data_IF_238023108701
#
_entry.id   IF_238023108701
#
_cell.length_a   1.000
_cell.length_b   1.000
_cell.length_c   1.000
_cell.angle_alpha   90.00
_cell.angle_beta   90.00
_cell.angle_gamma   90.00
#
_symmetry.space_group_name_H-M   'P 1'
#
loop_
_entity.id
_entity.type
_entity.pdbx_description
1 polymer ?
#
# COMPACT_ATOMS: atom_id res chain seq x y z
N UNK A 1 24.59 -25.40 3.45
CA UNK A 1 23.22 -25.04 2.89
C UNK A 1 22.21 -25.06 4.24
N UNK A 2 22.00 -23.84 4.46
CA UNK A 2 21.06 -23.44 5.98
C UNK A 2 19.72 -23.95 5.45
N UNK A 3 18.98 -24.73 6.35
CA UNK A 3 17.46 -25.07 5.89
C UNK A 3 16.33 -23.72 6.55
N UNK A 4 15.89 -23.41 5.58
CA UNK A 4 14.76 -21.91 6.44
C UNK A 4 14.21 -22.53 7.29
N UNK A 5 14.38 -21.40 8.17
CA UNK A 5 14.16 -21.26 9.72
C UNK A 5 12.42 -21.20 9.57
N UNK A 6 11.46 -22.40 9.67
CA UNK A 6 10.10 -21.81 9.86
C UNK A 6 10.38 -20.88 10.61
N UNK A 7 8.80 -19.64 10.50
CA UNK A 7 8.51 -19.23 11.89
C UNK A 7 8.09 -19.38 12.80
N UNK A 8 8.44 -19.05 13.94
CA UNK A 8 8.21 -19.95 15.30
C UNK A 8 7.39 -18.81 15.98
N UNK A 9 5.93 -19.28 16.44
CA UNK A 9 4.76 -18.34 17.50
C UNK A 9 6.24 -18.01 18.67
N UNK A 10 5.93 -16.93 18.92
CA UNK A 10 6.67 -16.51 20.17
C UNK A 10 5.39 -16.09 21.37
N UNK A 11 4.30 -15.22 21.33
CA UNK A 11 3.49 -15.21 22.04
C UNK A 11 2.39 -14.17 21.54
N UNK A 12 0.94 -14.71 21.93
CA UNK A 12 -0.54 -14.48 21.13
C UNK A 12 -1.40 -13.86 22.26
N UNK A 13 -1.95 -12.86 22.00
CA UNK A 13 -2.73 -11.92 22.71
C UNK A 13 -3.67 -11.64 21.98
N UNK A 14 -5.13 -11.52 22.97
CA UNK A 14 -6.40 -11.28 22.01
C UNK A 14 -7.13 -9.97 22.96
N UNK A 15 -7.61 -8.83 22.36
CA UNK A 15 -8.36 -8.17 22.93
C UNK A 15 -9.23 -8.23 22.07
N UNK A 16 -9.84 -7.70 22.78
CA UNK A 16 -11.24 -7.00 22.13
C UNK A 16 -11.81 -5.29 21.94
N UNK A 17 -11.74 -4.31 21.14
CA UNK A 17 -12.00 -2.99 20.91
C UNK A 17 -12.98 -2.70 20.35
N UNK A 18 -13.78 -2.06 20.84
CA UNK A 18 -15.33 -1.43 20.11
C UNK A 18 -15.84 -2.60 19.41
N UNK A 19 -16.22 -3.48 19.65
CA UNK A 19 -16.49 -5.04 19.04
C UNK A 19 -15.72 -5.75 18.11
N UNK A 20 -14.84 -5.54 17.73
CA UNK A 20 -14.11 -6.01 17.36
C UNK A 20 -13.02 -7.06 17.78
N UNK A 21 -12.22 -8.10 17.05
CA UNK A 21 -11.79 -8.99 17.80
C UNK A 21 -9.82 -9.06 17.21
N UNK A 22 -9.20 -8.34 17.62
CA UNK A 22 -8.00 -8.24 17.54
C UNK A 22 -7.16 -9.20 18.11
N UNK A 23 -6.71 -10.21 17.10
CA UNK A 23 -5.47 -11.11 17.67
C UNK A 23 -4.02 -10.64 16.91
N UNK A 24 -2.96 -10.56 17.72
CA UNK A 24 -1.90 -10.13 17.50
C UNK A 24 -0.91 -11.47 18.18
N UNK A 25 -0.19 -11.43 16.91
CA UNK A 25 0.97 -12.62 16.77
C UNK A 25 2.21 -12.37 16.76
N UNK A 26 2.85 -12.42 17.92
CA UNK A 26 4.63 -12.46 17.69
C UNK A 26 5.63 -13.40 16.97
N UNK A 27 5.97 -13.24 15.91
CA UNK A 27 6.21 -14.30 14.91
C UNK A 27 7.78 -13.89 14.75
N UNK A 28 8.85 -14.89 15.06
CA UNK A 28 10.40 -14.70 15.13
C UNK A 28 10.59 -15.62 13.26
N UNK A 29 11.22 -14.74 12.72
CA UNK A 29 11.53 -14.62 11.28
C UNK A 29 12.77 -14.40 11.32
N UNK A 30 13.60 -14.92 11.34
CA UNK A 30 14.98 -15.18 11.26
C UNK A 30 15.14 -14.40 12.90
N UNK A 31 16.22 -13.33 12.39
CA UNK A 31 16.39 -12.57 14.47
C UNK A 31 15.43 -11.68 14.47
N UNK A 32 14.64 -11.84 13.83
CA UNK A 32 13.57 -10.14 14.28
C UNK A 32 12.45 -10.84 14.48
N UNK A 33 12.20 -9.96 15.22
CA UNK A 33 10.23 -10.13 15.52
C UNK A 33 9.56 -9.40 14.91
N UNK A 34 8.14 -10.33 14.49
CA UNK A 34 7.24 -9.47 13.45
C UNK A 34 5.61 -9.49 14.55
N UNK A 35 5.19 -8.14 14.71
CA UNK A 35 4.06 -8.32 15.02
C UNK A 35 2.97 -8.27 13.65
N UNK A 36 2.50 -9.21 14.04
CA UNK A 36 1.35 -9.37 13.27
C UNK A 36 -0.31 -8.79 14.17
N UNK A 37 -0.48 -7.73 13.46
CA UNK A 37 -1.86 -7.49 13.80
C UNK A 37 -3.22 -7.89 12.96
N UNK A 38 -3.56 -8.98 13.62
CA UNK A 38 -4.83 -9.68 12.60
C UNK A 38 -5.96 -8.55 12.87
N UNK A 39 -7.03 -7.72 12.48
CA UNK A 39 -8.13 -6.98 12.52
C UNK A 39 -9.40 -7.76 11.86
N UNK A 40 -10.42 -8.26 12.68
CA UNK A 40 -11.56 -8.75 11.90
C UNK A 40 -12.15 -7.40 12.05
N UNK A 41 -12.61 -6.85 10.73
CA UNK A 41 -13.69 -5.64 10.75
C UNK A 41 -15.20 -6.12 10.44
N UNK A 42 -15.92 -7.25 9.99
CA UNK A 42 -17.00 -7.63 9.94
C UNK A 42 -17.89 -8.43 10.44
N UNK A 43 -18.89 -8.74 11.50
CA UNK A 43 -19.74 -9.87 11.80
C UNK A 43 -20.96 -9.66 11.44
N UNK A 44 -21.62 -9.19 10.14
CA UNK A 44 -22.57 -8.79 10.05
C UNK A 44 -23.07 -10.34 9.82
N UNK A 45 -24.50 -10.72 10.72
CA UNK A 45 -25.18 -11.34 10.66
C UNK A 45 -26.11 -12.09 9.22
N UNK A 46 -26.13 -11.32 8.21
CA UNK A 46 -26.42 -11.60 6.85
C UNK A 46 -25.62 -12.15 5.87
N UNK A 47 -24.11 -12.20 6.17
CA UNK A 47 -23.41 -12.66 5.02
C UNK A 47 -22.11 -13.46 5.85
N UNK A 48 -22.58 -14.70 6.28
CA UNK A 48 -21.47 -15.97 6.36
C UNK A 48 -20.76 -16.22 5.32
N UNK A 49 -20.63 -15.75 4.51
CA UNK A 49 -19.29 -16.32 3.22
C UNK A 49 -18.10 -15.61 3.30
N UNK A 50 -18.34 -14.21 3.58
CA UNK A 50 -16.48 -13.80 4.05
C UNK A 50 -16.33 -12.83 5.23
N UNK A 51 -15.22 -13.56 6.16
CA UNK A 51 -14.44 -13.00 6.67
C UNK A 51 -13.19 -12.40 6.53
N UNK A 52 -13.42 -10.85 6.15
CA UNK A 52 -12.07 -9.96 5.74
C UNK A 52 -11.47 -9.82 6.58
N UNK A 53 -10.02 -10.96 6.61
CA UNK A 53 -9.04 -10.52 7.85
C UNK A 53 -7.94 -9.62 7.30
N UNK A 54 -7.82 -8.62 7.60
CA UNK A 54 -6.44 -7.75 7.46
C UNK A 54 -5.90 -8.18 8.28
N UNK A 55 -4.11 -8.27 7.23
CA UNK A 55 -3.44 -9.14 8.60
C UNK A 55 -2.00 -7.59 8.47
N UNK A 56 -1.88 -6.47 9.61
CA UNK A 56 -0.99 -5.76 9.45
C UNK A 56 0.34 -6.41 10.20
N UNK A 57 1.73 -6.31 9.39
CA UNK A 57 2.48 -6.82 9.96
C UNK A 57 3.06 -5.56 10.44
N UNK A 58 3.59 -5.40 11.52
CA UNK A 58 4.59 -4.48 12.02
C UNK A 58 6.23 -4.88 12.59
N UNK A 59 6.80 -4.37 11.64
CA UNK A 59 8.47 -4.82 11.77
C UNK A 59 8.89 -4.60 13.50
N UNK A 60 9.53 -5.26 14.42
CA UNK A 60 9.64 -5.25 16.03
C UNK A 60 11.08 -5.39 15.99
N UNK A 61 11.83 -4.16 16.44
CA UNK A 61 13.39 -3.54 16.61
C UNK A 61 13.54 -4.14 18.51
N UNK A 62 13.90 -5.68 18.08
CA UNK A 62 14.77 -5.48 19.51
C UNK A 62 15.86 -5.57 19.64
N UNK A 63 16.76 -4.69 20.80
CA UNK A 63 17.84 -4.76 21.36
C UNK A 63 17.90 -5.76 22.18
N UNK A 64 18.83 -6.74 22.61
CA UNK A 64 19.24 -7.72 23.61
C UNK A 64 21.07 -7.94 23.27
N UNK A 65 21.15 -7.84 24.61
CA UNK A 65 22.70 -7.81 25.48
C UNK A 65 23.28 -9.07 25.76
N UNK A 66 22.27 -10.21 25.62
CA UNK A 66 22.95 -11.52 26.08
C UNK A 66 23.33 -11.98 24.21
N UNK A 67 22.76 -11.87 23.03
CA UNK A 67 22.76 -11.98 21.62
C UNK A 67 24.42 -11.82 21.54
N UNK A 68 25.20 -12.14 21.23
CA UNK A 68 26.51 -11.76 20.49
C UNK A 68 26.46 -11.47 19.14
N UNK A 69 26.28 -10.54 19.03
CA UNK A 69 25.87 -9.60 17.95
C UNK A 69 27.02 -10.38 16.76
N UNK A 70 27.15 -11.17 16.03
CA UNK A 70 27.19 -10.86 14.77
C UNK A 70 27.04 -10.29 13.89
N UNK A 71 26.90 -9.11 13.27
CA UNK A 71 26.06 -8.50 12.15
C UNK A 71 24.69 -8.78 12.04
N UNK A 72 24.07 -8.21 12.46
CA UNK A 72 22.89 -8.35 11.95
C UNK A 72 22.37 -7.58 10.32
N UNK A 73 22.46 -8.62 8.85
CA UNK A 73 22.30 -8.01 7.71
C UNK A 73 20.99 -6.97 7.78
N UNK A 74 21.02 -5.72 7.00
CA UNK A 74 20.17 -4.90 6.70
C UNK A 74 18.50 -5.45 6.78
N UNK A 75 17.72 -6.14 7.26
CA UNK A 75 16.31 -7.03 7.02
C UNK A 75 15.56 -6.26 6.16
N UNK A 76 15.58 -6.38 5.05
CA UNK A 76 14.46 -5.76 4.14
C UNK A 76 13.38 -6.35 4.11
N UNK A 77 12.67 -5.43 4.96
CA UNK A 77 11.23 -5.65 5.10
C UNK A 77 10.36 -5.00 4.17
N UNK A 78 9.79 -6.44 3.01
CA UNK A 78 8.68 -5.90 1.93
C UNK A 78 7.08 -5.39 2.30
N UNK A 79 6.94 -4.05 2.85
CA UNK A 79 5.35 -4.14 3.32
C UNK A 79 3.86 -4.80 2.30
N UNK A 80 3.45 -4.45 2.43
CA UNK A 80 1.93 -4.50 1.79
C UNK A 80 1.84 -3.01 1.67
N UNK A 81 1.47 -1.90 0.90
CA UNK A 81 1.07 -0.92 0.89
C UNK A 81 2.50 -0.27 0.57
N UNK A 82 3.59 -0.30 -0.06
CA UNK A 82 4.87 0.22 -0.38
C UNK A 82 4.45 1.38 -1.00
N UNK A 83 3.47 1.55 -2.01
CA UNK A 83 3.48 2.74 -3.07
C UNK A 83 2.02 2.99 -2.39
N UNK A 84 2.17 4.64 -2.54
CA UNK A 84 0.95 5.58 -2.12
C UNK A 84 0.71 6.33 -3.23
N UNK A 85 -0.39 6.33 -3.90
CA UNK A 85 -0.72 7.41 -4.91
C UNK A 85 -1.40 8.79 -4.56
N UNK A 86 -1.10 9.96 -4.59
CA UNK A 86 -1.63 11.11 -4.02
C UNK A 86 -1.49 12.37 -5.59
N UNK A 87 -2.86 12.34 -5.12
CA UNK A 87 -3.18 13.94 -5.98
C UNK A 87 -2.00 14.87 -6.02
N UNK A 88 -1.28 15.74 -6.90
CA UNK A 88 -1.05 16.81 -6.89
C UNK A 88 -1.67 17.85 -6.13
N UNK A 89 -0.80 18.92 -5.79
CA UNK A 89 -1.99 20.17 -4.42
C UNK A 89 -2.03 19.52 -3.19
N UNK A 90 -2.66 18.20 -3.10
CA UNK A 90 -2.52 17.53 -1.73
C UNK A 90 -1.58 17.05 -0.91
N UNK A 91 -1.88 17.34 0.41
CA UNK A 91 -1.33 16.73 1.76
C UNK A 91 -1.21 15.24 1.60
N UNK A 92 0.20 14.54 1.86
CA UNK A 92 0.51 13.18 1.66
C UNK A 92 1.21 13.02 3.22
N UNK A 93 0.35 12.01 3.95
CA UNK A 93 1.07 11.60 5.24
C UNK A 93 2.06 9.82 4.96
N UNK A 94 3.05 10.03 4.85
CA UNK A 94 3.79 8.54 4.98
C UNK A 94 3.99 7.65 6.03
N UNK A 95 3.66 7.05 6.64
CA UNK A 95 3.77 6.41 7.89
C UNK A 95 4.81 5.28 8.04
N UNK A 96 5.84 5.41 9.04
CA UNK A 96 6.87 4.73 9.58
C UNK A 96 6.50 3.42 10.66
N UNK A 97 5.80 2.15 10.51
CA UNK A 97 4.48 1.56 11.46
C UNK A 97 5.89 0.67 11.87
N UNK A 98 7.21 1.20 12.47
CA UNK A 98 8.06 0.70 13.42
C UNK A 98 7.91 0.63 14.91
N UNK A 99 7.91 -0.65 15.76
CA UNK A 99 7.99 -0.63 17.07
C UNK A 99 9.21 -0.67 17.77
N UNK A 100 9.65 -0.19 18.94
CA UNK A 100 11.10 -0.65 19.34
C UNK A 100 11.11 0.09 20.90
N UNK A 101 11.77 -0.81 21.46
CA UNK A 101 12.00 -1.04 22.82
C UNK A 101 13.68 -1.33 23.16
N UNK A 102 14.31 -0.10 23.64
CA UNK A 102 14.46 1.54 23.42
C UNK A 102 13.54 2.06 22.62
N UNK A 103 12.80 3.20 22.77
CA UNK A 103 12.10 3.97 22.16
C UNK A 103 13.06 4.42 20.68
N UNK A 104 12.72 4.01 19.52
CA UNK A 104 13.20 4.34 18.18
C UNK A 104 13.48 5.66 17.90
N UNK A 105 14.49 6.36 17.23
CA UNK A 105 14.94 7.43 16.52
C UNK A 105 13.90 7.31 15.15
N UNK A 106 13.38 8.00 14.35
CA UNK A 106 12.81 8.22 13.09
C UNK A 106 13.96 9.23 12.26
N UNK A 107 14.11 8.52 10.76
CA UNK A 107 14.95 9.63 10.13
C UNK A 107 14.51 9.34 9.20
N UNK A 108 14.26 10.00 7.86
CA UNK A 108 13.29 9.98 6.48
C UNK A 108 14.85 10.59 5.47
N UNK A 109 14.43 9.79 4.43
CA UNK A 109 15.60 9.91 2.98
C UNK A 109 14.53 10.08 1.71
N UNK A 110 14.67 10.52 0.90
CA UNK A 110 14.41 10.50 -0.55
C UNK A 110 15.21 10.09 -1.19
N UNK A 111 15.20 9.02 -1.93
CA UNK A 111 16.11 7.89 -2.52
C UNK A 111 17.60 7.84 -1.59
N UNK A 112 18.30 8.35 -2.04
CA UNK A 112 20.05 8.21 -0.95
C UNK A 112 20.14 9.78 0.15
N UNK A 113 19.32 10.91 -0.45
CA UNK A 113 19.76 12.01 0.41
C UNK A 113 18.12 12.36 2.00
N UNK A 114 19.29 12.67 2.62
CA UNK A 114 17.90 12.74 3.97
C UNK A 114 17.11 14.44 3.41
N UNK A 115 15.74 14.00 3.74
CA UNK A 115 14.65 14.42 3.76
C UNK A 115 14.54 15.85 3.54
N UNK A 116 15.78 16.51 4.76
CA UNK A 116 16.53 17.49 4.90
C UNK A 116 14.85 19.00 5.98
N UNK A 117 14.94 19.92 5.72
CA UNK A 117 14.07 20.83 6.41
C UNK A 117 13.56 21.37 5.43
N UNK A 118 12.30 21.29 5.09
CA UNK A 118 11.21 22.43 4.17
C UNK A 118 10.05 22.86 5.21
N UNK A 119 9.66 24.33 5.08
CA UNK A 119 8.44 24.84 6.00
C UNK A 119 7.09 23.40 5.51
N UNK A 120 7.25 22.85 4.20
CA UNK A 120 6.46 21.98 3.92
C UNK A 120 6.23 20.06 4.65
N UNK A 121 7.50 20.18 4.75
CA UNK A 121 8.02 18.87 5.14
C UNK A 121 7.97 18.79 6.88
N UNK A 122 7.26 18.07 7.81
CA UNK A 122 6.99 17.66 9.32
C UNK A 122 7.18 16.36 9.50
N UNK A 123 8.07 15.80 9.85
CA UNK A 123 8.54 14.26 10.68
C UNK A 123 7.93 14.11 12.05
N UNK A 124 6.42 13.46 12.49
CA UNK A 124 5.95 13.47 14.00
C UNK A 124 7.23 12.31 14.38
N UNK A 125 7.08 12.29 16.01
CA UNK A 125 7.28 11.53 16.98
C UNK A 125 7.59 10.09 16.95
N UNK A 126 6.13 9.69 15.97
CA UNK A 126 5.75 8.22 15.61
C UNK A 126 6.21 8.13 14.34
N UNK A 127 7.24 8.32 13.73
CA UNK A 127 7.48 8.31 12.47
C UNK A 127 7.18 8.34 10.81
N UNK A 128 5.96 9.34 11.39
CA UNK A 128 4.91 9.69 10.24
C UNK A 128 5.80 10.96 9.73
N UNK A 129 5.93 11.27 8.19
CA UNK A 129 6.55 12.11 7.32
C UNK A 129 4.92 12.95 6.81
N UNK A 130 4.69 14.32 7.32
CA UNK A 130 3.84 14.77 6.52
C UNK A 130 4.73 15.74 4.84
N UNK A 131 4.61 15.97 4.05
CA UNK A 131 4.61 17.08 3.22
C UNK A 131 3.13 17.63 2.62
N UNK A 132 3.55 18.72 2.54
CA UNK A 132 2.26 19.61 2.00
C UNK A 132 2.11 19.74 0.70
N UNK A 133 1.13 20.22 0.42
CA UNK A 133 0.88 20.38 -0.98
C UNK A 133 1.87 19.67 -1.86
N UNK A 134 1.77 18.82 -2.22
CA UNK A 134 2.50 17.96 -2.93
C UNK A 134 3.01 18.42 -4.77
N UNK A 135 4.03 18.34 -4.92
CA UNK A 135 4.06 18.40 -6.57
C UNK A 135 4.72 16.91 -7.46
N UNK A 136 4.84 17.45 -8.53
CA UNK A 136 5.65 16.24 -8.82
C UNK A 136 7.08 15.79 -8.75
N UNK A 137 7.90 16.89 -8.41
CA UNK A 137 9.05 16.69 -7.97
C UNK A 137 9.36 15.99 -6.88
N UNK A 138 8.22 15.52 -5.98
CA UNK A 138 8.04 14.99 -4.78
C UNK A 138 7.76 13.55 -5.17
N UNK A 139 7.92 13.10 -6.11
CA UNK A 139 7.62 11.65 -6.78
C UNK A 139 8.96 10.97 -6.69
N UNK A 140 8.89 9.69 -6.05
CA UNK A 140 10.19 8.93 -5.58
C UNK A 140 10.13 8.25 -4.92
N UNK A 141 10.76 7.36 -4.22
CA UNK A 141 10.94 6.34 -3.23
C UNK A 141 11.69 7.10 -1.91
N UNK A 142 10.90 7.46 -0.86
CA UNK A 142 10.80 7.65 0.70
C UNK A 142 11.30 6.20 1.41
N UNK A 143 12.55 6.71 2.19
CA UNK A 143 13.15 5.43 3.24
C UNK A 143 12.65 5.97 4.37
N UNK A 144 12.27 5.40 5.03
CA UNK A 144 12.07 6.13 6.74
C UNK A 144 13.30 5.08 7.29
N UNK A 145 13.95 5.10 8.02
CA UNK A 145 15.10 4.43 9.14
C UNK A 145 14.54 4.91 10.77
N UNK A 146 14.35 3.51 10.99
CA UNK A 146 14.01 3.16 12.55
C UNK A 146 15.29 3.29 13.06
N UNK A 147 16.05 3.81 14.00
CA UNK A 147 17.52 3.47 14.90
C UNK A 147 16.80 3.09 16.76
N UNK A 148 17.24 2.39 16.78
CA UNK A 148 17.32 1.78 18.36
C UNK A 148 18.39 1.57 19.01
N UNK A 149 19.20 2.37 20.05
CA UNK A 149 20.43 1.84 20.90
C UNK A 149 20.39 1.74 22.09
N UNK A 150 21.09 0.66 22.25
CA UNK A 150 21.58 0.73 23.86
C UNK A 150 22.84 0.54 24.15
N UNK A 151 23.33 0.53 25.44
CA UNK A 151 24.61 0.55 25.79
C UNK A 151 24.71 -0.61 26.47
N UNK A 152 25.84 -1.26 26.09
CA UNK A 152 26.62 -2.94 26.37
C UNK A 152 26.72 -2.44 27.58
N UNK A 153 26.02 -3.07 28.72
CA UNK A 153 27.01 -3.27 29.96
C UNK A 153 27.73 -4.50 30.73
N UNK A 154 26.99 -5.72 29.30
CA UNK A 154 27.83 -6.52 29.95
C UNK A 154 29.80 -7.08 29.24
N UNK A 155 29.94 -5.97 28.49
CA UNK A 155 31.55 -5.53 27.99
C UNK A 155 32.21 -5.08 28.83
N UNK A 156 33.33 -5.72 29.27
CA UNK A 156 34.40 -4.60 29.77
C UNK A 156 34.42 -2.96 29.42
N UNK A 157 34.09 -2.84 28.67
CA UNK A 157 33.89 -1.46 27.46
C UNK A 157 33.18 -0.94 27.54
N UNK A 158 32.03 0.15 27.77
CA UNK A 158 30.53 0.76 27.36
C UNK A 158 30.56 1.41 26.15
N UNK A 159 30.48 0.08 25.01
CA UNK A 159 29.88 -0.37 24.18
C UNK A 159 28.89 0.40 23.79
N UNK A 160 28.06 0.94 22.77
CA UNK A 160 27.14 1.24 22.18
C UNK A 160 26.56 0.64 20.92
N UNK A 161 25.76 -0.07 21.12
CA UNK A 161 25.16 -1.11 20.03
C UNK A 161 23.64 -0.63 19.14
N UNK A 162 23.65 -0.50 18.18
CA UNK A 162 22.53 -0.08 17.34
C UNK A 162 21.93 -0.77 16.60
N UNK A 163 20.41 -1.43 16.51
CA UNK A 163 19.99 -1.82 15.57
C UNK A 163 19.05 -1.31 14.78
N UNK A 164 19.05 -1.06 13.55
CA UNK A 164 18.41 -0.07 12.27
C UNK A 164 17.33 -1.30 11.64
N UNK A 165 16.14 -0.39 11.42
CA UNK A 165 15.39 -0.90 10.59
C UNK A 165 14.87 -0.25 9.28
N UNK A 166 14.97 -0.42 7.96
CA UNK A 166 14.84 0.64 7.18
C UNK A 166 13.26 0.12 6.28
N UNK A 167 12.31 1.23 6.15
CA UNK A 167 10.75 0.85 5.37
C UNK A 167 11.07 1.70 4.25
N UNK A 168 11.26 1.37 2.87
CA UNK A 168 10.80 2.14 1.78
C UNK A 168 9.13 2.33 1.35
N UNK A 169 9.06 3.51 0.77
CA UNK A 169 7.56 3.76 0.29
C UNK A 169 7.67 4.40 -1.10
N UNK A 170 6.81 4.08 -2.12
CA UNK A 170 7.02 4.78 -3.23
C UNK A 170 6.01 5.80 -3.76
N UNK A 171 5.81 6.84 -3.36
CA UNK A 171 5.04 8.31 -3.53
C UNK A 171 5.11 8.70 -5.01
N UNK A 172 3.54 7.85 -5.79
CA UNK A 172 3.18 8.46 -7.06
C UNK A 172 2.57 9.53 -6.93
N UNK A 173 2.25 10.54 -7.58
CA UNK A 173 1.78 11.70 -8.16
C UNK A 173 1.01 11.82 -9.19
N UNK A 174 -0.30 11.95 -8.80
CA UNK A 174 -1.22 11.91 -10.41
C UNK A 174 -1.86 13.43 -10.51
N UNK A 175 -1.94 13.67 -11.92
CA UNK A 175 -2.60 15.19 -11.85
C UNK A 175 -4.13 15.17 -11.83
N UNK A 176 -4.31 16.46 -11.81
CA UNK A 176 -5.90 16.23 -11.01
C UNK A 176 -6.91 16.45 -12.20
N UNK A 177 -6.58 16.16 -13.36
CA UNK A 177 -7.46 15.79 -14.51
C UNK A 177 -7.34 14.22 -14.46
N UNK A 178 -6.76 13.75 -13.70
CA UNK A 178 -6.72 11.79 -14.15
C UNK A 178 -8.18 11.57 -14.07
N UNK A 179 -9.22 12.20 -13.48
CA UNK A 179 -10.14 11.47 -13.93
C UNK A 179 -11.26 11.76 -14.93
N UNK A 180 -10.49 12.79 -15.76
CA UNK A 180 -11.15 13.29 -16.87
C UNK A 180 -10.95 12.17 -17.93
N UNK A 181 -9.76 11.61 -17.94
CA UNK A 181 -9.45 10.31 -18.69
C UNK A 181 -10.61 9.00 -18.68
N UNK A 182 -11.36 8.96 -17.45
CA UNK A 182 -11.94 7.55 -17.80
C UNK A 182 -13.20 8.13 -18.24
N UNK A 183 -13.77 9.66 -18.30
CA UNK A 183 -14.69 10.20 -18.24
C UNK A 183 -14.78 9.87 -20.29
N UNK A 184 -13.66 10.54 -20.59
CA UNK A 184 -13.69 10.92 -21.71
C UNK A 184 -13.84 9.53 -22.86
N UNK A 185 -13.46 8.68 -21.91
CA UNK A 185 -13.56 6.84 -22.50
C UNK A 185 -15.40 6.48 -22.45
N UNK A 186 -15.38 6.43 -21.35
CA UNK A 186 -17.02 6.22 -21.61
C UNK A 186 -18.07 7.14 -22.56
N UNK A 187 -17.58 8.63 -22.94
CA UNK A 187 -18.56 9.54 -23.79
C UNK A 187 -18.07 8.87 -25.06
N UNK A 188 -16.85 8.37 -25.55
CA UNK A 188 -16.11 8.20 -26.29
C UNK A 188 -17.24 6.66 -26.77
N UNK A 189 -17.19 5.98 -25.95
CA UNK A 189 -17.75 4.54 -25.89
C UNK A 189 -19.50 4.63 -26.09
N UNK A 190 -20.43 5.34 -25.41
CA UNK A 190 -21.57 6.14 -26.03
C UNK A 190 -21.46 6.72 -26.96
N UNK A 191 -20.92 7.87 -27.89
CA UNK A 191 -20.86 7.82 -28.93
C UNK A 191 -20.99 6.70 -30.46
N UNK A 192 -19.86 5.72 -30.05
CA UNK A 192 -19.52 4.53 -30.58
C UNK A 192 -20.84 3.37 -31.05
N UNK A 193 -21.46 3.33 -29.68
CA UNK A 193 -22.31 2.55 -29.80
C UNK A 193 -24.04 3.53 -30.14
N UNK A 194 -23.94 4.98 -30.46
CA UNK A 194 -25.26 5.38 -31.05
C UNK A 194 -24.78 5.44 -32.58
N UNK A 195 -23.36 5.83 -32.82
CA UNK A 195 -23.12 5.38 -34.42
C UNK A 195 -23.56 3.68 -34.62
N UNK A 196 -23.25 3.06 -34.29
CA UNK A 196 -23.25 1.66 -34.43
C UNK A 196 -25.30 1.73 -34.37
N UNK A 197 -26.02 1.62 -33.28
CA UNK A 197 -27.65 2.20 -33.67
C UNK A 197 -27.82 2.74 -34.88
N UNK A 198 -27.26 3.61 -34.89
CA UNK A 198 -27.77 4.90 -36.29
C UNK A 198 -27.47 4.03 -37.39
N UNK A 199 -26.45 2.87 -37.59
CA UNK A 199 -25.81 2.23 -38.64
C UNK A 199 -26.56 1.30 -39.38
N UNK A 200 -27.49 0.40 -37.77
CA UNK A 200 -27.97 -0.66 -37.60
C UNK A 200 -29.21 -0.28 -38.22
N UNK A 201 -29.73 0.68 -37.81
CA UNK A 201 -31.15 1.17 -37.98
C UNK A 201 -31.45 1.76 -39.76
N UNK A 202 -30.02 2.02 -40.20
CA UNK A 202 -30.26 2.68 -41.41
C UNK A 202 -30.04 1.93 -42.10
N UNK A 203 -29.24 0.70 -41.99
CA UNK A 203 -29.15 -0.80 -42.47
C UNK A 203 -30.15 -1.72 -42.81
N UNK A 204 -30.71 -1.44 -41.48
CA UNK A 204 -32.57 -2.05 -41.67
C UNK A 204 -33.39 -1.58 -42.68
N UNK A 205 -33.27 -0.52 -42.29
CA UNK A 205 -34.44 0.43 -43.14
C UNK A 205 -33.84 0.13 -44.90
N UNK A 206 -32.56 0.63 -45.17
CA UNK A 206 -32.05 -0.13 -46.52
C UNK A 206 -32.61 -1.89 -47.15
N UNK A 207 -32.34 -2.65 -46.24
CA UNK A 207 -33.19 -3.92 -46.59
C UNK A 207 -34.69 -3.99 -46.83
N UNK A 208 -35.31 -3.26 -45.66
CA UNK A 208 -37.15 -3.23 -46.09
C UNK A 208 -37.11 -2.31 -47.29
N UNK A 209 -36.55 -1.45 -48.00
CA UNK A 209 -36.55 -0.72 -49.24
C UNK A 209 -36.50 -1.70 -50.43
N UNK A 210 -35.61 -2.54 -50.00
CA UNK A 210 -35.03 -3.53 -51.06
C UNK A 210 -36.41 -4.46 -51.00
N UNK A 211 -36.69 -4.62 -50.03
CA UNK A 211 -38.13 -5.67 -50.28
C UNK A 211 -39.26 -5.55 -50.98
N UNK A 212 -39.32 -4.40 -50.63
CA UNK A 212 -40.50 -3.40 -51.34
C UNK A 212 -40.42 -3.51 -52.64
N UNK A 213 -39.40 -2.81 -53.24
CA UNK A 213 -38.99 -2.52 -54.57
C UNK A 213 -39.31 -3.93 -55.31
N UNK A 214 -38.53 -5.15 -55.05
CA UNK A 214 -38.87 -6.87 -55.62
C UNK A 214 -40.53 -7.25 -55.55
N UNK A 215 -41.03 -6.80 -53.89
CA UNK A 215 -42.39 -6.85 -54.43
C UNK A 215 -43.32 -6.39 -55.19
N UNK A 216 -42.83 -5.33 -55.52
CA UNK A 216 -43.59 -4.50 -56.85
C UNK A 216 -43.14 -4.60 -58.27
N UNK A 217 -41.61 -5.49 -58.29
CA UNK A 217 -41.39 -5.25 -59.58
C UNK A 217 -42.09 -7.04 -60.21
N UNK A 218 -42.66 -7.94 -59.08
CA UNK A 218 -43.67 -9.18 -59.45
C UNK A 218 -44.74 -9.19 -59.43
N UNK A 219 -45.70 -7.88 -59.28
CA UNK A 219 -46.69 -7.87 -59.77
C UNK A 219 -46.70 -7.57 -61.05
N UNK A 220 -45.80 -7.15 -61.40
CA UNK A 220 -46.31 -6.09 -63.05
C UNK A 220 -45.96 -6.90 -64.31
N UNK A 221 -45.68 -8.34 -63.85
CA UNK A 221 -45.81 -9.42 -65.21
C UNK A 221 -47.09 -10.44 -64.84
N UNK A 222 -48.12 -10.21 -64.55
CA UNK A 222 -49.30 -11.05 -64.20
C UNK A 222 -50.10 -10.54 -64.79
#
# INVERSE_FOLDING_TARGET
MGKPMLPTLVREAIIMEHLTLLKFMLIMQGNGLVMLKLKITDLSTAQLLFIIVHLYVRPVVLSNTRLRIYDIPEQKFQFEGSTKTVIRGSDVLLTCPVYGNPKVQFVWFKGAQDIGKDERIHVDNNGTLLIKNVTYLDHGIYTCKAVNTITDRFSSVNKKVQSTVSIERYLRIKSEFSWLLPLGVIILLVFLLLFIIVFCEMRKRRKEQKQLISVNSGADDD
#
